data_IF_991663858962
#
_entry.id   IF_991663858962
#
_cell.length_a   1.000
_cell.length_b   1.000
_cell.length_c   1.000
_cell.angle_alpha   90.00
_cell.angle_beta   90.00
_cell.angle_gamma   90.00
#
_symmetry.space_group_name_H-M   'P 1'
#
loop_
_entity.id
_entity.type
_entity.pdbx_description
1 polymer ?
#
# COMPACT_ATOMS: atom_id res chain seq x y z
N UNK A 1 -1.77 0.19 -6.11
CA UNK A 1 -1.91 -0.31 -4.99
C UNK A 1 -2.52 -1.76 -5.27
N UNK A 2 -1.71 -2.19 -5.80
CA UNK A 2 -1.62 -3.77 -6.27
C UNK A 2 -0.40 -4.81 -5.60
N UNK A 3 0.05 -4.16 -4.70
CA UNK A 3 0.86 -4.65 -4.11
C UNK A 3 0.94 -5.93 -3.88
N UNK A 4 -0.03 -6.74 -2.67
CA UNK A 4 -0.51 -7.63 -2.36
C UNK A 4 -0.56 -8.64 -3.70
N UNK A 5 -1.40 -8.29 -4.47
CA UNK A 5 -1.41 -9.20 -5.95
C UNK A 5 0.05 -9.68 -6.71
N UNK A 6 0.47 -8.31 -6.61
CA UNK A 6 1.76 -8.37 -7.51
C UNK A 6 2.93 -9.04 -6.88
N UNK A 7 2.88 -9.19 -5.56
CA UNK A 7 3.73 -10.06 -4.58
C UNK A 7 3.06 -11.91 -4.88
N UNK A 8 1.75 -11.66 -4.64
CA UNK A 8 1.28 -13.21 -5.08
C UNK A 8 1.72 -13.90 -6.28
N UNK A 9 1.62 -12.95 -7.50
CA UNK A 9 1.73 -13.19 -9.30
C UNK A 9 3.52 -13.77 -9.09
N UNK A 10 4.38 -12.68 -8.27
CA UNK A 10 5.41 -12.79 -7.87
C UNK A 10 5.79 -14.61 -7.44
N UNK A 11 5.68 -14.76 -6.56
CA UNK A 11 5.29 -16.10 -6.27
C UNK A 11 5.20 -17.23 -6.89
N UNK A 12 3.81 -17.05 -7.51
CA UNK A 12 3.49 -18.30 -8.44
C UNK A 12 4.26 -18.22 -9.42
N UNK A 13 4.95 -17.20 -10.27
CA UNK A 13 6.11 -17.14 -11.04
C UNK A 13 7.50 -17.52 -10.58
N UNK A 14 7.46 -17.91 -9.47
CA UNK A 14 8.69 -18.71 -8.72
C UNK A 14 10.09 -17.69 -8.06
N UNK A 15 9.33 -16.78 -8.15
CA UNK A 15 10.50 -15.92 -7.34
C UNK A 15 10.69 -16.39 -5.65
N UNK A 16 12.06 -16.35 -4.86
CA UNK A 16 12.58 -17.14 -4.21
C UNK A 16 12.09 -16.62 -2.79
N UNK A 17 12.90 -15.13 -2.90
CA UNK A 17 12.57 -14.25 -1.81
C UNK A 17 11.31 -13.05 -2.56
N UNK A 18 10.46 -12.82 -1.49
CA UNK A 18 9.12 -11.73 -1.14
C UNK A 18 9.44 -10.88 0.08
N UNK A 19 9.09 -9.64 -0.48
CA UNK A 19 9.61 -8.23 0.63
C UNK A 19 8.02 -8.00 0.74
N UNK A 20 7.93 -7.57 1.99
CA UNK A 20 6.62 -7.16 2.73
C UNK A 20 6.88 -6.27 3.65
N UNK A 21 6.01 -5.61 4.62
CA UNK A 21 5.91 -4.43 5.32
C UNK A 21 4.76 -4.88 6.09
N UNK A 22 5.09 -4.60 7.34
CA UNK A 22 3.93 -4.13 8.88
C UNK A 22 3.08 -3.19 8.42
N UNK A 23 1.79 -3.95 7.73
CA UNK A 23 0.28 -2.67 7.80
C UNK A 23 0.60 -2.38 6.22
N UNK A 24 1.22 -2.99 5.71
CA UNK A 24 1.75 -2.11 3.97
C UNK A 24 2.58 -0.96 4.09
N UNK A 25 3.30 -0.71 5.28
CA UNK A 25 3.75 0.32 5.43
C UNK A 25 5.33 1.28 3.83
N UNK A 26 5.13 2.17 3.77
CA UNK A 26 5.77 2.62 2.46
C UNK A 26 5.33 3.94 1.96
N UNK A 27 6.00 3.92 1.01
CA UNK A 27 5.46 5.63 0.19
C UNK A 27 4.31 5.21 -0.36
N UNK A 28 3.40 6.19 -0.56
CA UNK A 28 2.58 6.31 -1.29
C UNK A 28 1.42 5.61 -1.08
N UNK A 29 0.87 4.65 -2.36
CA UNK A 29 0.09 3.29 -1.54
C UNK A 29 0.46 2.36 -0.93
N UNK A 30 1.48 2.19 -0.56
CA UNK A 30 2.23 1.46 0.41
C UNK A 30 3.03 0.41 -0.41
N UNK A 31 3.44 -0.47 0.38
CA UNK A 31 3.83 -1.81 -0.10
C UNK A 31 2.88 -3.09 0.23
N UNK A 32 3.22 -4.66 0.06
CA UNK A 32 2.53 -5.69 0.10
C UNK A 32 2.22 -5.69 2.20
N UNK A 33 1.44 -6.14 2.64
CA UNK A 33 0.93 -6.08 3.81
C UNK A 33 1.28 -7.57 4.38
N UNK A 34 2.58 -7.56 5.24
CA UNK A 34 3.18 -8.29 6.03
C UNK A 34 2.18 -9.87 6.29
N UNK A 35 0.84 -9.00 6.94
CA UNK A 35 0.41 -10.05 8.07
C UNK A 35 -0.94 -10.50 6.91
N UNK A 36 -1.05 -10.14 5.74
CA UNK A 36 -2.19 -10.22 4.84
C UNK A 36 -1.11 -11.98 4.12
N UNK A 37 0.53 -11.00 4.20
CA UNK A 37 0.81 -12.39 2.80
C UNK A 37 0.77 -13.88 3.97
N UNK A 38 1.19 -13.42 5.26
CA UNK A 38 1.31 -14.76 5.97
C UNK A 38 0.16 -15.48 5.78
N UNK A 39 -0.74 -14.66 6.16
CA UNK A 39 -2.66 -15.17 6.21
C UNK A 39 -2.38 -15.75 4.93
N UNK A 40 -1.83 -15.07 3.55
CA UNK A 40 -2.38 -16.33 2.53
C UNK A 40 -1.44 -17.34 2.71
N UNK A 41 -0.57 -17.52 2.59
CA UNK A 41 0.30 -18.83 3.20
C UNK A 41 0.15 -19.85 4.00
N UNK A 42 -0.70 -19.22 4.94
CA UNK A 42 -1.40 -19.83 6.15
C UNK A 42 -0.55 -21.69 6.55
N UNK A 43 1.03 -21.27 5.93
CA UNK A 43 1.73 -22.25 6.27
C UNK A 43 2.28 -22.22 7.93
N UNK A 44 2.80 -23.92 8.67
CA UNK A 44 2.65 -23.82 9.81
C UNK A 44 4.85 -23.65 10.60
N UNK A 45 5.07 -22.97 8.76
CA UNK A 45 6.51 -22.33 8.90
C UNK A 45 6.86 -21.07 9.59
N UNK A 46 5.49 -20.32 9.46
CA UNK A 46 5.05 -18.49 9.62
C UNK A 46 4.10 -18.63 10.49
N UNK A 47 4.41 -17.57 11.88
CA UNK A 47 3.29 -17.21 12.76
C UNK A 47 2.91 -15.92 12.72
N UNK A 48 1.89 -15.58 12.33
CA UNK A 48 1.17 -14.32 11.98
C UNK A 48 0.48 -13.38 12.95
N UNK A 49 0.53 -14.03 14.27
CA UNK A 49 0.09 -13.66 15.51
C UNK A 49 1.29 -12.44 16.36
N UNK A 50 2.59 -12.60 16.23
CA UNK A 50 3.24 -11.00 16.23
C UNK A 50 3.27 -10.07 15.85
N UNK A 51 2.91 -10.36 14.44
CA UNK A 51 2.64 -9.46 13.10
C UNK A 51 1.38 -8.95 13.54
N UNK A 52 0.19 -9.24 14.07
CA UNK A 52 -1.07 -8.77 14.69
C UNK A 52 -0.63 -8.23 15.72
N UNK A 53 0.06 -8.76 16.94
CA UNK A 53 0.35 -7.54 18.20
C UNK A 53 0.96 -6.13 17.69
N UNK A 54 1.71 -6.85 16.67
CA UNK A 54 2.71 -5.51 16.57
C UNK A 54 1.53 -4.33 15.78
N UNK A 55 0.84 -4.57 14.98
CA UNK A 55 0.25 -4.01 13.95
C UNK A 55 -0.66 -2.80 15.12
N UNK A 56 -0.94 -3.61 15.96
CA UNK A 56 -2.41 -3.44 17.15
C UNK A 56 -1.89 -2.41 17.84
N UNK A 57 -0.41 -2.41 18.08
CA UNK A 57 0.41 -1.70 19.62
C UNK A 57 0.93 -0.67 18.72
N UNK A 58 1.42 -0.58 17.52
CA UNK A 58 2.56 0.33 16.87
C UNK A 58 1.77 0.97 15.88
N UNK A 59 1.62 0.11 14.71
CA UNK A 59 1.87 0.65 13.26
C UNK A 59 0.00 1.09 13.18
N UNK A 60 -0.90 1.19 13.75
CA UNK A 60 -1.79 1.83 13.92
C UNK A 60 -2.12 2.92 14.64
N UNK A 61 -1.14 3.10 15.57
CA UNK A 61 -0.83 4.56 16.27
C UNK A 61 0.44 5.23 15.19
N UNK A 62 1.28 4.85 14.72
CA UNK A 62 1.97 5.49 13.84
C UNK A 62 0.76 5.93 12.45
N UNK A 63 0.05 4.94 11.72
CA UNK A 63 -0.69 5.12 10.82
C UNK A 63 -1.96 6.87 10.87
N UNK A 64 -2.25 6.23 12.26
CA UNK A 64 -2.42 7.81 12.67
C UNK A 64 -2.54 9.14 12.96
N UNK A 65 -0.37 9.11 13.32
CA UNK A 65 0.08 10.26 13.33
C UNK A 65 0.35 10.48 12.42
N UNK A 66 0.58 9.50 11.18
CA UNK A 66 1.55 9.89 9.45
C UNK A 66 0.62 8.93 8.98
N UNK A 67 -0.19 9.43 8.33
CA UNK A 67 -1.42 8.76 7.38
C UNK A 67 -0.47 8.66 6.06
N UNK A 68 0.20 8.70 5.79
CA UNK A 68 1.00 8.89 4.25
C UNK A 68 0.75 7.71 3.71
N UNK A 69 0.78 6.29 4.09
CA UNK A 69 0.62 5.20 3.58
C UNK A 69 -0.48 4.35 3.09
N UNK A 70 -1.03 3.92 2.16
CA UNK A 70 -2.28 3.27 2.20
C UNK A 70 -3.16 2.88 1.37
N UNK A 71 -4.60 2.24 1.19
CA UNK A 71 -5.38 3.17 0.29
C UNK A 71 -5.63 4.60 -0.14
N UNK A 72 -5.32 4.99 -1.43
CA UNK A 72 -6.00 6.35 -1.39
C UNK A 72 -6.30 6.64 -3.15
N UNK A 73 -7.28 7.16 -3.22
CA UNK A 73 -7.87 7.54 -4.53
C UNK A 73 -7.05 8.49 -5.22
N UNK A 74 -6.35 9.52 -4.66
CA UNK A 74 -5.57 10.34 -5.49
C UNK A 74 -4.09 9.57 -5.85
N UNK A 75 -3.65 8.54 -5.01
CA UNK A 75 -2.51 7.42 -5.54
C UNK A 75 -3.19 6.73 -6.57
N UNK A 76 -4.68 6.29 -6.73
CA UNK A 76 -5.61 5.45 -7.73
C UNK A 76 -5.23 5.99 -8.66
N UNK A 77 -5.48 7.85 -8.79
CA UNK A 77 -5.52 8.03 -10.01
C UNK A 77 -4.02 7.87 -10.61
N UNK A 78 -3.09 8.64 -10.06
CA UNK A 78 -1.80 9.00 -10.73
C UNK A 78 -1.26 7.29 -11.25
N UNK A 79 -1.66 6.46 -10.24
CA UNK A 79 -1.61 4.81 -11.28
C UNK A 79 -2.68 4.45 -12.78
N UNK A 80 -3.50 4.99 -12.49
CA UNK A 80 -4.30 4.72 -13.80
C UNK A 80 -3.72 6.14 -14.80
N UNK A 81 -3.04 7.39 -14.61
CA UNK A 81 -2.56 7.53 -15.14
C UNK A 81 -1.24 7.50 -15.63
N UNK A 82 -0.15 6.74 -14.88
CA UNK A 82 0.79 6.33 -15.25
C UNK A 82 1.91 7.19 -14.64
N UNK A 83 1.09 7.95 -13.60
CA UNK A 83 1.81 9.39 -13.17
C UNK A 83 2.27 9.36 -12.01
N UNK A 84 3.73 10.07 -11.95
CA UNK A 84 4.82 10.02 -10.47
C UNK A 84 4.04 10.62 -9.70
N UNK A 85 4.30 9.60 -8.44
CA UNK A 85 2.85 9.80 -7.32
C UNK A 85 2.94 11.15 -6.51
N UNK A 86 4.13 11.68 -6.93
CA UNK A 86 4.61 13.05 -6.16
C UNK A 86 3.01 14.53 -6.07
N UNK A 87 2.28 14.14 -7.07
CA UNK A 87 0.99 14.92 -7.04
C UNK A 87 0.11 14.56 -6.13
N UNK A 88 -0.32 13.18 -6.21
CA UNK A 88 -0.96 12.18 -5.58
C UNK A 88 -0.47 12.65 -3.80
N UNK A 89 0.25 12.56 -3.76
CA UNK A 89 0.95 12.88 -2.33
C UNK A 89 0.99 14.46 -1.94
N UNK A 90 1.06 15.60 -2.68
CA UNK A 90 0.78 16.76 -2.77
C UNK A 90 -0.75 17.19 -2.55
N UNK A 91 -1.81 16.56 -3.18
CA UNK A 91 -2.97 15.95 -2.92
C UNK A 91 -3.61 15.20 -1.78
N UNK A 92 -3.29 14.44 -1.30
CA UNK A 92 -3.47 14.10 -0.21
C UNK A 92 -2.85 14.40 1.46
N UNK A 93 -1.74 14.93 1.18
CA UNK A 93 -1.78 16.25 2.50
C UNK A 93 -2.35 17.42 2.08
N UNK A 94 -2.77 17.65 1.22
CA UNK A 94 -3.65 19.04 1.57
C UNK A 94 -5.42 18.70 1.77
N UNK A 95 -5.20 17.06 1.94
CA UNK A 95 -6.86 16.81 2.04
C UNK A 95 -7.53 17.07 1.10
N UNK A 96 -6.75 17.48 -0.49
CA UNK A 96 -7.89 17.98 -1.72
C UNK A 96 -8.77 16.54 -1.98
N UNK A 97 -10.39 16.48 -2.25
CA UNK A 97 -10.97 15.31 -2.12
C UNK A 97 -11.73 15.51 -4.05
N UNK A 98 -10.88 16.37 -4.73
CA UNK A 98 -11.86 16.66 -6.50
C UNK A 98 -10.99 15.82 -7.03
N UNK A 99 -11.62 14.69 -7.14
CA UNK A 99 -10.86 13.80 -7.68
C UNK A 99 -10.74 13.40 -9.13
N UNK A 100 -12.10 14.29 -9.42
CA UNK A 100 -11.81 14.27 -11.20
C UNK A 100 -11.37 15.46 -11.60
N UNK A 101 -11.08 16.70 -11.03
CA UNK A 101 -10.12 17.52 -11.90
C UNK A 101 -8.71 16.98 -11.81
N UNK A 102 -8.38 16.40 -10.57
CA UNK A 102 -6.88 15.37 -10.36
C UNK A 102 -6.84 14.29 -11.59
N UNK A 103 -7.61 13.46 -11.57
CA UNK A 103 -7.79 12.72 -13.02
C UNK A 103 -7.31 13.12 -14.35
N UNK A 104 -8.32 14.35 -14.42
CA UNK A 104 -8.40 14.78 -15.47
C UNK A 104 -7.02 15.56 -16.01
N UNK A 105 -6.49 16.60 -14.72
CA UNK A 105 -5.52 16.81 -15.02
C UNK A 105 -4.36 15.82 -14.97
N UNK A 106 -4.41 14.67 -14.54
CA UNK A 106 -3.51 13.61 -14.95
C UNK A 106 -3.18 13.27 -16.27
N UNK A 107 -4.69 12.46 -16.66
CA UNK A 107 -5.10 12.19 -17.89
C UNK A 107 -4.86 12.83 -19.34
N UNK A 108 -4.57 14.74 -19.59
CA UNK A 108 -5.31 15.25 -20.26
C UNK A 108 -4.18 16.52 -20.04
N UNK A 109 -3.11 15.70 -19.56
CA UNK A 109 -1.59 16.60 -19.90
C UNK A 109 -1.28 16.62 -21.16
#
# INVERSE_FOLDING_TARGET
QCAFANTIEAHDLNAKMLDATYYGMGRGAGNCHLEALLGYFNGKKYHVEPVLDLVGSDMLVMKDQEPTWGYNTSYLIAGLANAHPRDAIAATKKKDTNFVEQYKFQIYK
#
